data_IF_519997965020
#
_entry.id   IF_519997965020
#
_cell.length_a   1.000
_cell.length_b   1.000
_cell.length_c   1.000
_cell.angle_alpha   90.00
_cell.angle_beta   90.00
_cell.angle_gamma   90.00
#
_symmetry.space_group_name_H-M   'P 1'
#
loop_
_entity.id
_entity.type
_entity.pdbx_description
1 polymer ?
#
# COMPACT_ATOMS: atom_id res chain seq x y z
N UNK A 1 8.00 24.17 -14.57
CA UNK A 1 8.07 23.31 -13.81
C UNK A 1 9.04 22.42 -13.75
N UNK A 2 9.61 21.84 -12.43
CA UNK A 2 11.50 21.46 -13.10
C UNK A 2 10.75 19.79 -13.01
N UNK A 3 11.25 19.37 -13.46
CA UNK A 3 10.72 17.42 -13.41
C UNK A 3 11.20 16.54 -12.42
N UNK A 4 11.69 17.70 -11.85
CA UNK A 4 11.80 16.88 -9.92
C UNK A 4 10.47 17.17 -9.37
N UNK A 5 9.92 18.24 -9.44
CA UNK A 5 8.70 18.89 -9.20
C UNK A 5 7.68 17.78 -9.44
N UNK A 6 7.20 17.08 -10.70
CA UNK A 6 6.35 16.17 -11.77
C UNK A 6 6.66 14.77 -11.08
N UNK A 7 7.81 14.74 -10.30
CA UNK A 7 8.08 13.74 -10.19
C UNK A 7 7.82 13.12 -8.04
N UNK A 8 8.02 14.82 -7.74
CA UNK A 8 7.47 14.24 -6.35
C UNK A 8 5.60 14.62 -6.34
N UNK A 9 5.18 14.99 -6.79
CA UNK A 9 3.84 15.15 -7.24
C UNK A 9 3.13 13.66 -7.65
N UNK A 10 3.53 12.90 -8.46
CA UNK A 10 3.41 11.74 -9.12
C UNK A 10 3.59 10.98 -7.76
N UNK A 11 4.73 10.96 -7.10
CA UNK A 11 5.19 10.21 -5.86
C UNK A 11 4.00 10.42 -4.81
N UNK A 12 3.38 11.47 -4.68
CA UNK A 12 1.88 11.49 -3.86
C UNK A 12 1.03 10.66 -4.03
N UNK A 13 0.55 11.28 -4.91
CA UNK A 13 -0.32 10.31 -5.91
C UNK A 13 -0.40 9.10 -5.70
N UNK A 14 0.40 8.48 -6.37
CA UNK A 14 1.42 7.23 -6.34
C UNK A 14 0.84 6.49 -4.66
N UNK A 15 1.51 7.22 -3.82
CA UNK A 15 1.18 6.30 -2.45
C UNK A 15 -0.06 6.88 -2.12
N UNK A 16 -0.73 7.73 -2.35
CA UNK A 16 -2.54 7.32 -1.68
C UNK A 16 -3.06 6.52 -2.56
N UNK A 17 -2.59 6.04 -3.93
CA UNK A 17 -3.47 5.23 -4.63
C UNK A 17 -2.99 3.71 -4.02
N UNK A 18 -2.03 3.40 -4.07
CA UNK A 18 -1.36 2.11 -3.59
C UNK A 18 -2.30 2.38 -1.52
N UNK A 19 -2.18 3.04 -0.88
CA UNK A 19 -2.32 2.81 0.26
C UNK A 19 -3.98 2.84 0.34
N UNK A 20 -4.85 3.77 -0.35
CA UNK A 20 -6.23 3.52 -0.33
C UNK A 20 -6.58 2.42 -1.15
N UNK A 21 -6.05 1.84 -2.34
CA UNK A 21 -6.08 0.36 -2.81
C UNK A 21 -6.08 -0.89 -1.91
N UNK A 22 -4.74 -0.83 -0.97
CA UNK A 22 -4.79 -1.71 -0.09
C UNK A 22 -5.90 -1.60 1.04
N UNK A 23 -6.33 -0.68 1.41
CA UNK A 23 -7.50 -0.95 2.65
C UNK A 23 -8.73 -1.19 1.88
N UNK A 24 -9.17 -0.42 1.03
CA UNK A 24 -10.57 -0.93 0.06
C UNK A 24 -10.56 -2.33 -0.48
N UNK A 25 -9.50 -2.76 -1.22
CA UNK A 25 -9.53 -4.52 -1.06
C UNK A 25 -9.45 -4.97 -0.26
N UNK A 26 -8.81 -4.83 1.06
CA UNK A 26 -8.34 -5.71 2.52
C UNK A 26 -9.99 -5.42 3.41
N UNK A 27 -10.52 -4.54 3.63
CA UNK A 27 -11.86 -4.08 3.77
C UNK A 27 -13.08 -5.15 3.15
N UNK A 28 -13.19 -4.99 2.09
CA UNK A 28 -14.05 -5.40 0.72
C UNK A 28 -13.69 -7.37 1.20
N UNK A 29 -12.92 -8.01 1.13
CA UNK A 29 -12.39 -9.27 1.48
C UNK A 29 -12.56 -9.47 2.90
N UNK A 30 -12.76 -8.67 4.07
CA UNK A 30 -13.30 -8.89 5.20
C UNK A 30 -14.31 -8.74 5.17
N UNK A 31 -15.52 -8.72 4.01
CA UNK A 31 -16.84 -8.62 4.18
C UNK A 31 -17.09 -6.96 4.98
N UNK A 32 -16.49 -5.84 5.93
CA UNK A 32 -16.54 -4.80 6.03
C UNK A 32 -17.73 -4.39 6.09
N UNK A 33 -18.75 -3.67 7.22
CA UNK A 33 -19.58 -2.62 6.26
C UNK A 33 -19.81 -1.25 6.23
N UNK A 34 -20.69 -1.11 5.38
CA UNK A 34 -20.46 0.43 4.96
C UNK A 34 -20.32 0.99 5.83
N UNK A 35 -20.92 1.03 7.48
CA UNK A 35 -20.44 2.14 8.07
C UNK A 35 -18.59 1.79 9.50
N UNK A 36 -18.34 0.51 8.91
CA UNK A 36 -16.93 0.81 9.31
C UNK A 36 -16.08 1.31 8.35
N UNK A 37 -16.20 1.11 6.65
CA UNK A 37 -15.21 1.72 5.40
C UNK A 37 -15.72 3.69 5.92
N UNK A 38 -16.70 3.80 6.54
CA UNK A 38 -16.45 5.44 6.79
C UNK A 38 -15.90 5.82 7.72
N UNK A 39 -16.15 4.36 9.68
CA UNK A 39 -15.07 5.08 10.11
C UNK A 39 -13.52 4.89 9.74
N UNK A 40 -13.01 4.49 8.90
CA UNK A 40 -11.70 4.00 8.59
C UNK A 40 -11.53 5.24 7.59
N UNK A 41 -12.53 5.56 6.33
CA UNK A 41 -11.66 7.23 5.87
C UNK A 41 -12.07 7.97 7.17
N UNK A 42 -12.85 8.30 7.81
CA UNK A 42 -12.97 9.21 8.77
C UNK A 42 -11.57 9.08 9.76
N UNK A 43 -11.12 8.34 10.44
CA UNK A 43 -9.84 7.95 11.39
C UNK A 43 -8.50 8.15 10.42
N UNK A 44 -8.48 7.79 8.80
CA UNK A 44 -6.83 7.91 8.43
C UNK A 44 -7.32 9.34 7.95
N UNK A 45 -8.51 10.04 7.36
CA UNK A 45 -8.53 11.24 6.80
C UNK A 45 -8.02 12.57 7.90
N UNK A 46 -8.32 12.07 9.53
CA UNK A 46 -7.82 12.68 10.39
C UNK A 46 -6.48 12.54 10.55
N UNK A 47 -6.48 11.37 10.54
CA UNK A 47 -5.19 10.42 11.26
C UNK A 47 -3.95 11.68 10.09
N UNK A 48 -4.04 11.53 9.00
CA UNK A 48 -2.99 12.38 7.93
C UNK A 48 -3.34 14.02 8.30
N UNK A 49 -3.91 14.26 8.44
CA UNK A 49 -4.02 15.74 8.94
C UNK A 49 -3.64 16.13 9.98
N UNK A 50 -3.84 15.38 11.47
CA UNK A 50 -3.03 15.68 12.46
C UNK A 50 -1.53 15.67 12.40
N UNK A 51 -1.01 14.73 11.55
CA UNK A 51 -0.06 14.31 11.52
C UNK A 51 0.92 15.32 10.56
N UNK A 52 0.31 15.09 9.37
CA UNK A 52 1.07 16.01 9.00
C UNK A 52 1.20 17.33 8.90
N UNK A 53 0.53 17.96 10.19
CA UNK A 53 0.95 19.34 10.89
C UNK A 53 2.31 18.43 11.79
N UNK A 54 2.04 18.16 12.56
CA UNK A 54 3.05 17.72 13.31
C UNK A 54 4.40 17.21 12.77
N UNK A 55 4.47 16.79 11.76
CA UNK A 55 5.58 16.35 10.75
C UNK A 55 6.44 17.87 10.32
N UNK A 56 5.53 18.53 9.89
CA UNK A 56 5.83 19.72 9.64
C UNK A 56 6.95 20.51 10.48
N UNK A 57 6.65 20.89 11.69
CA UNK A 57 6.93 20.75 12.89
C UNK A 57 8.46 20.42 12.80
N UNK A 58 8.38 18.89 12.91
CA UNK A 58 9.30 18.11 13.35
C UNK A 58 10.26 17.16 11.75
N UNK A 59 9.85 18.08 10.46
CA UNK A 59 10.23 17.43 9.56
C UNK A 59 12.22 16.85 9.61
N UNK A 60 12.54 17.20 9.83
CA UNK A 60 13.89 16.81 9.95
C UNK A 60 13.79 15.29 10.69
N UNK A 61 14.04 15.61 11.29
CA UNK A 61 13.52 14.16 12.89
C UNK A 61 12.65 13.31 11.76
N UNK A 62 11.78 13.20 11.49
CA UNK A 62 10.30 12.76 11.13
C UNK A 62 11.08 11.78 9.72
N UNK A 63 11.81 12.60 9.06
CA UNK A 63 12.50 12.11 7.69
C UNK A 63 13.72 11.11 7.77
N UNK A 64 14.06 11.48 8.88
CA UNK A 64 15.36 10.47 9.21
C UNK A 64 14.85 8.90 9.71
N UNK A 65 13.63 9.32 10.26
CA UNK A 65 13.09 8.22 11.24
C UNK A 65 12.24 7.44 10.39
N UNK A 66 11.77 7.78 9.50
CA UNK A 66 11.67 6.96 7.90
C UNK A 66 12.28 6.16 7.23
N UNK A 67 13.66 6.70 6.92
CA UNK A 67 14.57 6.67 6.37
C UNK A 67 15.35 4.88 7.00
N UNK A 68 15.40 5.51 8.10
CA UNK A 68 16.54 4.41 8.96
C UNK A 68 15.36 3.38 9.35
N UNK A 69 14.02 3.31 9.54
CA UNK A 69 13.37 2.51 10.01
C UNK A 69 12.59 1.96 8.74
N UNK A 70 12.37 2.10 7.37
CA UNK A 70 11.89 1.76 6.62
C UNK A 70 11.71 0.02 6.46
N UNK A 71 13.47 -0.51 5.98
CA UNK A 71 13.20 -1.59 5.80
C UNK A 71 12.72 -2.55 7.29
N UNK A 72 13.41 -2.30 8.52
CA UNK A 72 12.65 -2.93 9.98
C UNK A 72 11.10 -2.95 10.02
N UNK A 73 10.19 -1.97 9.29
CA UNK A 73 9.29 -2.07 9.57
C UNK A 73 8.61 -3.04 8.82
N UNK A 74 9.11 -3.11 7.49
CA UNK A 74 8.75 -3.42 6.35
C UNK A 74 8.95 -5.18 6.41
N UNK A 75 9.93 -5.51 7.23
CA UNK A 75 10.07 -7.13 7.92
C UNK A 75 9.49 -6.91 8.71
N UNK A 76 9.06 -6.37 10.12
CA UNK A 76 7.92 -6.71 10.77
C UNK A 76 6.29 -6.89 10.07
N UNK A 77 6.45 -5.87 9.14
CA UNK A 77 4.94 -6.14 8.68
C UNK A 77 4.31 -7.63 7.34
N UNK A 78 5.39 -7.55 7.22
CA UNK A 78 5.66 -8.66 6.04
C UNK A 78 5.32 -10.21 6.87
N UNK A 79 5.87 -10.36 8.24
CA UNK A 79 5.85 -10.93 9.17
C UNK A 79 4.28 -11.51 9.96
N UNK A 80 4.06 -10.44 10.23
CA UNK A 80 2.31 -9.99 10.61
C UNK A 80 1.61 -10.55 9.72
N UNK A 81 1.29 -10.40 8.96
CA UNK A 81 0.51 -10.77 7.48
C UNK A 81 0.86 -12.08 6.84
N UNK A 82 1.63 -12.62 6.54
CA UNK A 82 2.02 -13.63 6.24
C UNK A 82 1.57 -14.64 7.71
N UNK A 83 1.74 -14.70 9.00
CA UNK A 83 0.72 -15.36 9.85
C UNK A 83 -0.10 -14.57 10.12
N UNK A 84 -0.76 -13.90 10.09
CA UNK A 84 -2.10 -13.63 9.73
C UNK A 84 -2.95 -14.16 8.65
N UNK A 85 -2.37 -14.21 7.52
CA UNK A 85 -2.62 -14.73 6.35
C UNK A 85 -3.10 -16.49 6.69
N UNK A 86 -2.11 -17.24 7.40
CA UNK A 86 -1.99 -18.63 7.62
C UNK A 86 -3.02 -18.88 8.39
N UNK A 87 -3.03 -18.24 9.86
CA UNK A 87 -4.28 -17.98 10.95
C UNK A 87 -5.43 -18.39 10.04
N UNK A 88 -5.79 -17.05 9.54
CA UNK A 88 -7.10 -16.87 8.62
C UNK A 88 -7.42 -17.98 7.78
N UNK A 89 -6.96 -18.69 6.52
CA UNK A 89 -6.94 -19.84 6.08
C UNK A 89 -6.82 -20.89 6.81
N UNK A 90 -5.90 -21.20 7.61
CA UNK A 90 -6.27 -22.59 9.02
C UNK A 90 -7.81 -22.42 9.66
N UNK A 91 -7.71 -21.40 9.98
CA UNK A 91 -9.28 -21.63 10.90
C UNK A 91 -10.62 -21.58 10.21
N UNK A 92 -10.57 -21.10 8.62
CA UNK A 92 -11.50 -21.57 8.10
C UNK A 92 -11.33 -23.33 8.00
N UNK A 93 -10.44 -23.40 7.19
CA UNK A 93 -10.26 -25.06 6.75
C UNK A 93 -10.27 -25.80 8.01
N UNK A 94 -9.97 -25.64 9.17
CA UNK A 94 -10.06 -27.11 10.66
C UNK A 94 -11.48 -26.48 11.10
N UNK A 95 -12.01 -25.14 11.35
CA UNK A 95 -12.86 -24.49 12.58
C UNK A 95 -14.30 -24.27 11.86
N UNK A 96 -14.20 -23.80 10.21
CA UNK A 96 -15.30 -23.50 9.60
C UNK A 96 -15.67 -22.09 10.38
N UNK A 97 -14.91 -21.81 11.18
CA UNK A 97 -15.17 -20.35 11.96
C UNK A 97 -14.75 -18.52 11.29
N UNK A 98 -15.52 -18.16 10.77
CA UNK A 98 -15.66 -17.04 9.99
C UNK A 98 -14.56 -15.65 10.97
N UNK A 99 -13.59 -16.21 10.96
CA UNK A 99 -12.70 -14.84 11.81
C UNK A 99 -12.17 -14.09 10.84
N UNK A 100 -12.81 -13.70 9.43
CA UNK A 100 -12.04 -12.41 8.36
C UNK A 100 -12.28 -11.29 8.77
N UNK A 101 -13.49 -10.85 9.46
CA UNK A 101 -13.48 -9.14 10.03
C UNK A 101 -12.38 -8.75 11.51
N UNK A 102 -12.24 -10.00 12.14
CA UNK A 102 -10.81 -9.55 12.97
C UNK A 102 -9.87 -10.10 12.44
N UNK A 103 -9.18 -11.14 11.27
CA UNK A 103 -8.46 -10.99 10.77
C UNK A 103 -7.57 -9.35 9.79
N UNK A 104 -9.38 -9.24 9.57
CA UNK A 104 -9.16 -7.68 8.33
C UNK A 104 -7.89 -6.60 9.02
N UNK A 105 -8.31 -6.54 10.43
CA UNK A 105 -7.58 -5.84 11.29
C UNK A 105 -6.05 -5.88 10.76
N UNK A 106 -5.34 -6.88 10.74
CA UNK A 106 -3.74 -6.70 10.36
C UNK A 106 -3.91 -6.39 8.95
N UNK A 107 -4.94 -6.32 8.36
CA UNK A 107 -4.49 -5.52 6.45
C UNK A 107 -5.24 -3.75 6.81
N UNK A 108 -5.51 -3.75 7.81
CA UNK A 108 -6.75 -2.22 8.09
C UNK A 108 -5.67 -1.69 9.06
N UNK A 109 -4.74 -2.52 9.86
CA UNK A 109 -3.69 -1.64 10.40
C UNK A 109 -2.82 -0.57 9.79
N UNK A 110 -2.87 0.38 10.54
CA UNK A 110 -2.07 1.21 9.73
C UNK A 110 -0.54 1.29 9.45
N UNK A 111 -0.68 0.69 7.83
CA UNK A 111 1.16 0.34 7.33
C UNK A 111 1.92 1.17 7.53
N UNK A 112 2.58 1.78 8.91
CA UNK A 112 3.12 2.77 9.12
C UNK A 112 4.01 3.43 7.76
N UNK A 113 4.52 2.57 7.30
CA UNK A 113 5.32 3.31 6.10
C UNK A 113 4.47 4.06 5.10
N UNK A 114 3.30 3.09 4.77
CA UNK A 114 2.59 4.16 3.74
C UNK A 114 1.91 5.33 4.34
N UNK A 115 1.11 5.51 5.64
CA UNK A 115 0.72 6.96 6.08
C UNK A 115 2.25 7.93 6.15
N UNK A 116 3.44 7.50 6.34
CA UNK A 116 4.81 8.18 6.75
C UNK A 116 4.87 8.45 5.38
N UNK A 117 4.80 7.18 4.48
CA UNK A 117 5.26 8.19 3.38
C UNK A 117 4.55 9.27 2.61
N UNK A 118 2.95 9.58 2.74
CA UNK A 118 2.19 10.25 2.17
C UNK A 118 2.50 11.59 2.87
N UNK A 119 2.61 11.35 4.57
CA UNK A 119 3.43 12.45 4.91
C UNK A 119 4.43 13.71 4.59
N UNK A 120 5.15 12.64 4.63
CA UNK A 120 6.58 13.23 4.25
C UNK A 120 6.72 14.24 2.82
N UNK A 121 6.31 13.06 1.65
CA UNK A 121 5.67 13.44 0.21
C UNK A 121 4.49 15.12 0.53
N UNK A 122 3.73 14.79 1.03
CA UNK A 122 3.13 16.14 1.37
C UNK A 122 3.79 17.28 1.23
N UNK A 123 4.59 16.93 2.55
CA UNK A 123 5.39 17.84 2.99
C UNK A 123 6.51 19.17 1.75
N UNK A 124 6.91 18.37 1.21
CA UNK A 124 7.71 18.27 -0.16
C UNK A 124 7.08 18.72 -1.08
N UNK A 125 5.81 18.87 -1.14
CA UNK A 125 4.89 19.28 -2.54
C UNK A 125 4.21 20.59 -2.17
N UNK A 126 4.07 20.79 -0.79
CA UNK A 126 3.20 22.17 -0.44
C UNK A 126 3.88 23.27 -1.06
N UNK A 127 4.90 22.94 -0.34
CA UNK A 127 5.54 24.59 -0.81
C UNK A 127 5.64 24.46 -2.62
N UNK A 128 5.80 23.37 -3.39
CA UNK A 128 5.76 23.81 -5.09
C UNK A 128 4.52 24.15 -5.12
N UNK A 129 3.55 23.96 -4.94
CA UNK A 129 1.90 23.95 -5.35
C UNK A 129 1.52 25.73 -4.56
N UNK A 130 2.56 26.55 -3.89
CA UNK A 130 2.68 27.81 -3.27
C UNK A 130 1.39 27.50 -2.03
N UNK A 131 0.70 26.39 -1.54
CA UNK A 131 -0.23 25.98 -0.82
C UNK A 131 -0.27 26.01 0.42
N UNK A 132 -0.62 26.79 1.45
CA UNK A 132 -0.37 25.61 2.88
C UNK A 132 -0.30 24.13 3.31
N UNK A 133 0.18 23.87 3.91
CA UNK A 133 0.01 22.67 4.77
C UNK A 133 -1.59 22.12 5.16
N UNK A 134 -1.68 23.08 5.59
CA UNK A 134 -3.27 22.99 6.52
C UNK A 134 -4.37 22.95 4.60
N UNK A 135 -4.01 23.54 3.66
CA UNK A 135 -4.99 22.86 2.75
C UNK A 135 -4.53 22.12 2.17
N UNK A 136 -3.86 21.56 2.07
CA UNK A 136 -3.32 20.25 1.20
C UNK A 136 -3.55 19.30 1.49
N UNK A 137 -3.52 19.18 3.02
CA UNK A 137 -4.01 18.11 3.68
C UNK A 137 -5.34 17.35 3.88
N UNK A 138 -6.10 17.76 4.11
CA UNK A 138 -7.76 17.70 3.08
C UNK A 138 -7.97 17.73 2.45
N UNK A 139 -7.17 18.23 1.32
CA UNK A 139 -7.46 17.76 -0.77
C UNK A 139 -6.84 16.11 -0.20
N UNK A 140 -5.59 15.82 -0.14
CA UNK A 140 -5.15 14.23 0.34
C UNK A 140 -5.88 13.43 0.78
N UNK A 141 -6.85 14.04 1.91
CA UNK A 141 -7.62 13.07 2.39
C UNK A 141 -8.87 12.71 1.78
N UNK A 142 -9.61 13.57 1.19
CA UNK A 142 -10.34 13.38 -0.08
C UNK A 142 -10.37 12.70 -1.15
N UNK A 143 -9.21 12.78 -1.39
CA UNK A 143 -8.40 11.97 -2.67
C UNK A 143 -8.02 10.26 -2.28
N UNK A 144 -7.76 10.22 -0.92
CA UNK A 144 -8.06 9.17 -0.48
C UNK A 144 -8.79 8.26 0.19
N UNK A 145 -10.30 9.32 0.53
CA UNK A 145 -11.49 8.37 0.79
C UNK A 145 -11.89 7.75 -0.97
N UNK A 146 -11.92 8.74 -1.52
CA UNK A 146 -12.62 8.48 -2.99
C UNK A 146 -11.70 6.86 -3.43
N UNK A 147 -10.00 6.91 -3.59
CA UNK A 147 -9.56 5.94 -3.65
C UNK A 147 -9.85 4.45 -2.60
N UNK A 148 -10.36 4.65 -1.39
CA UNK A 148 -11.09 4.01 -0.29
C UNK A 148 -12.27 3.16 -1.06
N UNK A 149 -13.22 4.21 -1.33
CA UNK A 149 -14.59 3.97 -2.00
C UNK A 149 -14.52 3.21 -3.45
N UNK A 150 -13.65 4.39 -3.79
CA UNK A 150 -13.94 2.75 -5.57
C UNK A 150 -13.23 1.70 -5.41
N UNK A 151 -11.87 1.46 -4.81
CA UNK A 151 -11.51 0.20 -4.45
C UNK A 151 -12.10 -0.91 -3.78
N UNK A 152 -12.81 -0.26 -2.71
CA UNK A 152 -13.99 -1.36 -2.20
C UNK A 152 -15.01 -1.50 -2.80
N UNK A 153 -15.75 -0.93 -3.48
CA UNK A 153 -16.65 -0.91 -4.44
C UNK A 153 -16.43 -2.37 -5.68
N UNK A 154 -15.19 -2.14 -5.81
CA UNK A 154 -14.31 -2.46 -7.02
C UNK A 154 -14.25 -4.00 -6.82
N UNK A 155 -13.61 -4.25 -5.31
CA UNK A 155 -13.21 -5.31 -4.99
C UNK A 155 -14.35 -6.49 -4.80
N UNK A 156 -15.59 -5.40 -4.04
CA UNK A 156 -16.91 -6.28 -3.46
C UNK A 156 -17.52 -6.77 -4.81
N UNK A 157 -17.32 -6.37 -6.26
CA UNK A 157 -18.08 -7.36 -7.43
C UNK A 157 -16.27 -8.32 -7.85
N UNK A 158 -15.60 -7.92 -7.20
CA UNK A 158 -14.97 -9.31 -7.62
C UNK A 158 -14.74 -10.03 -7.11
N UNK A 159 -15.04 -9.93 -5.32
CA UNK A 159 -15.50 -11.14 -4.79
C UNK A 159 -16.51 -11.71 -4.61
N UNK A 160 -17.89 -11.08 -4.86
CA UNK A 160 -18.93 -11.94 -5.33
C UNK A 160 -18.69 -12.47 -6.58
N UNK A 161 -18.12 -12.41 -7.81
CA UNK A 161 -17.62 -12.98 -9.06
C UNK A 161 -16.68 -14.62 -8.45
N UNK A 162 -15.82 -14.39 -7.74
CA UNK A 162 -15.12 -15.38 -7.26
C UNK A 162 -16.20 -16.53 -6.54
N UNK A 163 -16.92 -16.47 -6.14
CA UNK A 163 -17.69 -17.47 -5.05
C UNK A 163 -17.26 -18.19 -4.45
N UNK A 164 -16.18 -17.73 -3.68
CA UNK A 164 -15.07 -18.09 -3.01
C UNK A 164 -15.17 -17.65 -1.13
N UNK A 165 -15.15 -18.76 -0.09
CA UNK A 165 -15.43 -17.76 0.93
C UNK A 165 -14.41 -16.93 1.71
N UNK A 166 -14.64 -15.53 1.80
CA UNK A 166 -13.80 -14.65 2.70
C UNK A 166 -12.98 -14.89 3.13
N UNK A 167 -12.71 -15.37 3.77
CA UNK A 167 -11.66 -15.64 4.97
C UNK A 167 -10.27 -16.19 4.20
N UNK A 168 -11.13 -17.05 2.93
CA UNK A 168 -9.94 -17.91 2.12
C UNK A 168 -9.67 -16.87 1.15
N UNK A 169 -9.99 -15.81 0.56
CA UNK A 169 -9.44 -14.86 0.01
C UNK A 169 -8.91 -13.70 0.56
N UNK A 170 -9.08 -13.18 1.46
CA UNK A 170 -8.65 -12.40 2.87
C UNK A 170 -7.23 -12.97 2.80
N UNK A 171 -7.21 -14.31 3.19
CA UNK A 171 -6.00 -14.99 3.75
C UNK A 171 -5.13 -15.11 2.77
N UNK A 172 -5.50 -15.55 1.71
CA UNK A 172 -4.38 -15.63 0.05
C UNK A 172 -3.75 -14.06 -0.38
N UNK A 173 -4.95 -12.81 -0.08
CA UNK A 173 -4.33 -11.47 -0.10
C UNK A 173 -3.16 -11.11 0.71
N UNK A 174 -3.44 -11.34 2.10
CA UNK A 174 -2.77 -11.08 2.70
C UNK A 174 -1.47 -12.09 3.08
N UNK A 175 -1.09 -13.27 2.57
CA UNK A 175 -0.04 -13.78 2.24
C UNK A 175 0.72 -13.03 0.44
N UNK A 176 0.00 -12.26 -0.11
CA UNK A 176 0.68 -12.17 -1.12
C UNK A 176 0.88 -10.34 -0.79
N UNK A 177 0.72 -9.67 -0.15
CA UNK A 177 1.25 -8.54 0.18
C UNK A 177 2.30 -8.89 1.78
N UNK A 178 2.60 -9.65 2.40
CA UNK A 178 3.20 -10.26 3.10
C UNK A 178 4.52 -10.57 2.45
N UNK A 179 4.43 -11.22 1.42
CA UNK A 179 5.58 -11.56 0.31
C UNK A 179 6.16 -10.59 -0.16
N UNK A 180 4.80 -9.51 -1.10
CA UNK A 180 5.20 -8.31 -1.80
C UNK A 180 6.54 -7.23 -0.33
N UNK A 181 5.79 -7.15 0.75
CA UNK A 181 6.74 -6.65 1.90
C UNK A 181 8.24 -7.21 2.09
N UNK A 182 7.79 -8.20 2.06
CA UNK A 182 9.56 -9.22 2.28
C UNK A 182 10.31 -8.64 1.37
N UNK A 183 9.99 -9.23 0.10
CA UNK A 183 10.26 -8.75 -1.10
C UNK A 183 10.72 -7.13 -1.56
N UNK A 184 10.41 -6.02 -1.18
CA UNK A 184 10.65 -4.68 -0.86
C UNK A 184 11.37 -4.17 -0.11
N UNK A 185 11.53 -5.20 1.22
CA UNK A 185 12.70 -5.55 2.16
C UNK A 185 13.79 -5.48 1.99
N UNK A 186 14.10 -6.89 1.06
CA UNK A 186 15.53 -7.39 0.71
C UNK A 186 15.80 -6.21 -0.48
N UNK A 187 14.72 -6.36 -1.32
CA UNK A 187 15.05 -5.18 -2.89
C UNK A 187 15.45 -3.81 -2.78
N UNK A 188 14.35 -3.51 -1.96
CA UNK A 188 15.20 -1.59 -1.91
C UNK A 188 16.32 -1.55 -1.20
N UNK A 189 17.01 -1.84 -0.17
CA UNK A 189 18.33 -1.68 0.18
C UNK A 189 19.40 -1.88 -1.09
N UNK A 190 19.11 -3.07 -1.28
CA UNK A 190 20.20 -3.43 -2.67
C UNK A 190 20.12 -2.78 -4.17
N UNK A 191 18.70 -1.93 -4.64
CA UNK A 191 18.63 -1.59 -5.55
C UNK A 191 18.98 -0.07 -4.96
N UNK A 192 18.79 0.57 -3.30
CA UNK A 192 19.53 1.54 -3.52
C UNK A 192 21.06 1.67 -3.36
N UNK A 193 21.61 0.74 -2.91
CA UNK A 193 23.02 0.65 -3.16
C UNK A 193 23.26 0.31 -4.42
N UNK A 194 23.29 -0.31 -5.20
CA UNK A 194 23.14 -0.43 -6.35
C UNK A 194 23.14 0.48 -7.26
N UNK A 195 22.13 1.60 -7.17
CA UNK A 195 22.35 2.64 -7.90
C UNK A 195 23.31 3.90 -7.10
N UNK A 196 23.15 3.99 -5.97
CA UNK A 196 24.39 4.62 -5.63
C UNK A 196 25.81 4.48 -6.06
N UNK A 197 26.18 3.07 -6.55
CA UNK A 197 27.68 2.33 -7.19
C UNK A 197 27.21 3.12 -8.59
N UNK A 198 26.46 2.90 -9.47
CA UNK A 198 26.38 3.61 -11.01
C UNK A 198 26.43 5.02 -10.56
N UNK A 199 25.00 5.81 -9.68
CA UNK A 199 25.58 7.28 -9.83
C UNK A 199 26.92 7.75 -9.84
N UNK A 200 27.65 7.99 -10.42
CA UNK A 200 28.60 9.07 -10.60
C UNK A 200 27.76 10.24 -11.18
N UNK A 201 28.38 11.37 -10.91
CA UNK A 201 27.46 12.70 -11.35
C UNK A 201 26.36 12.60 -12.29
N UNK A 202 25.27 11.96 -11.97
CA UNK A 202 23.70 12.21 -12.39
C UNK A 202 23.64 13.50 -13.54
N UNK A 203 23.98 12.96 -14.69
CA UNK A 203 23.12 13.28 -15.76
C UNK A 203 21.68 12.64 -15.86
N UNK A 204 20.61 13.60 -15.56
CA UNK A 204 19.74 12.89 -16.05
C UNK A 204 19.51 11.61 -16.10
N UNK A 205 18.07 10.75 -15.02
CA UNK A 205 17.58 9.32 -15.15
C UNK A 205 17.13 9.62 -16.96
N UNK A 206 17.61 9.23 -17.40
CA UNK A 206 16.83 8.72 -18.95
C UNK A 206 15.13 8.53 -18.84
N UNK A 207 14.16 9.07 -19.03
CA UNK A 207 12.78 8.84 -18.82
C UNK A 207 12.44 7.72 -19.41
N UNK A 208 13.45 7.06 -20.29
CA UNK A 208 13.45 5.57 -20.91
C UNK A 208 13.42 4.41 -19.94
N UNK A 209 13.98 4.66 -19.07
CA UNK A 209 14.16 3.49 -17.76
C UNK A 209 12.65 3.16 -16.95
N UNK A 210 11.89 4.12 -16.78
CA UNK A 210 10.54 4.34 -16.38
C UNK A 210 9.22 3.32 -17.65
N UNK A 211 9.38 3.94 -18.87
CA UNK A 211 9.13 2.95 -19.57
C UNK A 211 9.44 1.78 -20.11
N UNK A 212 10.48 1.28 -20.14
CA UNK A 212 10.85 -0.33 -19.73
C UNK A 212 10.51 -0.88 -18.68
N UNK A 213 9.76 -0.20 -17.54
CA UNK A 213 9.40 -0.82 -16.48
C UNK A 213 7.85 -1.47 -16.66
N UNK A 214 7.24 -0.77 -17.64
CA UNK A 214 5.77 -0.78 -17.44
C UNK A 214 5.31 -2.57 -18.29
N UNK A 215 6.48 -2.82 -19.49
CA UNK A 215 6.56 -4.16 -19.83
C UNK A 215 6.67 -5.54 -18.67
N UNK A 216 7.45 -5.02 -18.27
CA UNK A 216 8.30 -6.07 -16.80
C UNK A 216 7.15 -6.17 -15.98
N UNK A 217 6.24 -5.26 -15.29
CA UNK A 217 5.00 -5.30 -14.67
C UNK A 217 4.05 -5.97 -15.98
N UNK A 218 3.90 -5.72 -16.84
CA UNK A 218 2.77 -6.80 -17.45
C UNK A 218 3.44 -8.40 -18.02
N UNK A 219 4.83 -8.31 -17.71
CA UNK A 219 5.13 -9.93 -18.12
C UNK A 219 4.74 -10.58 -16.80
N UNK A 220 5.16 -9.93 -15.79
CA UNK A 220 5.06 -10.65 -14.61
C UNK A 220 3.91 -10.80 -13.94
N UNK A 221 2.40 -9.96 -14.56
CA UNK A 221 1.30 -9.94 -14.12
C UNK A 221 0.89 -11.40 -15.12
N UNK A 222 1.44 -11.28 -16.27
CA UNK A 222 0.79 -12.55 -17.28
C UNK A 222 1.43 -13.48 -16.43
N UNK A 223 2.48 -13.87 -16.35
CA UNK A 223 3.14 -15.08 -15.68
C UNK A 223 2.39 -15.65 -14.32
N UNK A 224 2.68 -14.27 -13.00
CA UNK A 224 1.51 -14.65 -12.47
C UNK A 224 -0.25 -15.63 -12.74
N UNK A 225 -0.94 -14.76 -13.88
CA UNK A 225 -1.81 -15.29 -14.44
C UNK A 225 -2.12 -16.81 -15.14
N UNK A 226 -0.93 -17.04 -15.38
CA UNK A 226 -0.58 -18.24 -16.37
C UNK A 226 -0.28 -19.49 -15.04
N UNK A 227 0.53 -18.76 -13.94
CA UNK A 227 0.76 -19.75 -13.36
C UNK A 227 -0.24 -19.90 -12.07
N UNK A 228 -1.64 -19.35 -11.68
CA UNK A 228 -2.11 -19.01 -11.04
C UNK A 228 -3.46 -20.20 -12.21
N UNK A 229 -3.71 -19.81 -13.20
CA UNK A 229 -4.80 -21.05 -14.05
C UNK A 229 -3.40 -22.50 -14.01
N UNK A 230 -2.73 -22.76 -13.74
CA UNK A 230 -1.99 -23.95 -14.20
C UNK A 230 -1.91 -24.52 -12.62
N UNK A 231 -2.02 -24.33 -11.78
CA UNK A 231 -1.71 -24.41 -9.81
C UNK A 231 -3.13 -24.84 -9.18
N UNK A 232 -4.81 -24.89 -10.25
CA UNK A 232 -6.27 -25.20 -10.41
C UNK A 232 -5.85 -26.70 -9.05
N UNK A 233 -5.16 -27.42 -9.11
CA UNK A 233 -4.68 -28.70 -8.50
C UNK A 233 -5.63 -28.67 -7.07
N UNK A 234 -5.96 -27.40 -6.64
CA UNK A 234 -7.16 -27.30 -5.13
C UNK A 234 -8.79 -27.15 -5.67
N UNK A 235 -8.85 -27.51 -6.94
CA UNK A 235 -9.95 -28.10 -6.96
C UNK A 235 -10.19 -29.23 -7.74
N UNK A 236 -9.96 -30.47 -6.82
CA UNK A 236 -10.32 -31.74 -6.66
C UNK A 236 -10.56 -32.01 -4.88
#
# INVERSE_FOLDING_TARGET
>A
MNPMDILWQAGVIAAIIVFGVKIGLGSSMANLSKKAILLLISIYGVGIYITTQIASIYSSQFTNFVISYNTPIFIVMSIIMILAGLTTIREWKVHRCNTSTTSALAVIAPSPCCFLSITITAIFVAPILGLSIGELSPMIAVILALVIILSYFFANIIVKLIKKPYPIILGNFMLFLGIYFLLAALLLPNLIDGFKKIMKPISLVDANLIVYLIPVIIILMIIGVFFSKKNSFLNN
#
